data_IF_225586792331
#
_entry.id   IF_225586792331
#
_cell.length_a   1.000
_cell.length_b   1.000
_cell.length_c   1.000
_cell.angle_alpha   90.00
_cell.angle_beta   90.00
_cell.angle_gamma   90.00
#
_symmetry.space_group_name_H-M   'P 1'
#
loop_
_entity.id
_entity.type
_entity.pdbx_description
1 polymer ?
#
# COMPACT_ATOMS: atom_id res chain seq x y z
N UNK A 1 -1.46 5.62 -18.92
CA UNK A 1 -2.61 5.11 -18.85
C UNK A 1 -2.85 4.63 -16.98
N UNK A 2 -3.76 4.99 -16.50
CA UNK A 2 -4.28 5.03 -15.44
C UNK A 2 -5.14 3.45 -15.21
N UNK A 3 -4.79 2.32 -14.24
CA UNK A 3 -5.28 1.26 -13.86
C UNK A 3 -5.91 1.13 -12.58
N UNK A 4 -5.97 0.04 -12.05
CA UNK A 4 -6.84 -0.46 -11.08
C UNK A 4 -5.96 -1.89 -10.83
N UNK A 5 -5.36 -1.93 -9.44
CA UNK A 5 -4.86 -3.38 -9.32
C UNK A 5 -5.93 -3.65 -8.16
N UNK A 6 -6.84 -4.57 -8.29
CA UNK A 6 -7.89 -5.00 -7.11
C UNK A 6 -8.01 -6.51 -6.90
N UNK A 7 -6.85 -7.21 -6.47
CA UNK A 7 -7.01 -8.90 -6.07
C UNK A 7 -7.94 -8.62 -5.01
N UNK A 8 -8.52 -9.67 -5.06
CA UNK A 8 -9.75 -10.46 -4.10
C UNK A 8 -9.55 -11.95 -3.69
N UNK A 9 -10.31 -12.09 -2.98
CA UNK A 9 -10.89 -13.39 -2.06
C UNK A 9 -12.47 -13.23 -1.60
N UNK A 10 -13.19 -14.20 -1.84
CA UNK A 10 -14.64 -13.91 -1.81
C UNK A 10 -14.95 -15.57 -1.70
N UNK A 11 -15.73 -15.54 -0.26
CA UNK A 11 -16.59 -16.76 -0.03
C UNK A 11 -18.23 -16.03 -0.24
N UNK A 12 -18.55 -17.46 -1.09
CA UNK A 12 -20.18 -17.14 -1.19
C UNK A 12 -20.98 -16.89 -0.02
N UNK A 13 -22.03 -16.50 -0.20
CA UNK A 13 -22.13 -16.13 1.36
C UNK A 13 -22.35 -15.98 2.53
N UNK A 14 -20.72 -15.63 2.81
CA UNK A 14 -19.51 -15.81 3.91
C UNK A 14 -19.13 -14.42 3.91
N UNK A 15 -18.03 -13.92 3.39
CA UNK A 15 -16.99 -13.12 3.22
C UNK A 15 -16.19 -12.74 1.57
N UNK A 16 -15.87 -11.20 1.76
CA UNK A 16 -15.04 -10.95 1.01
C UNK A 16 -13.91 -9.78 1.52
N UNK A 17 -12.69 -10.23 0.64
CA UNK A 17 -11.50 -9.18 1.05
C UNK A 17 -11.06 -8.61 -0.38
N UNK A 18 -10.47 -7.27 -0.82
CA UNK A 18 -10.12 -6.61 -1.49
C UNK A 18 -9.17 -5.92 -1.43
N UNK A 19 -8.17 -5.69 -1.98
CA UNK A 19 -7.11 -4.97 -1.56
C UNK A 19 -6.56 -3.97 -3.13
N UNK A 20 -7.23 -2.59 -3.18
CA UNK A 20 -7.39 -1.71 -4.45
C UNK A 20 -6.56 -0.57 -4.34
N UNK A 21 -5.74 -0.62 -5.49
CA UNK A 21 -4.75 0.81 -5.35
C UNK A 21 -5.35 1.30 -7.28
N UNK A 22 -5.06 2.64 -7.59
CA UNK A 22 -4.93 2.98 -9.16
C UNK A 22 -3.16 3.23 -9.11
N UNK A 23 -3.21 2.79 -10.27
CA UNK A 23 -1.70 2.86 -10.96
C UNK A 23 -1.78 3.71 -11.85
N UNK A 24 -0.55 4.48 -12.06
CA UNK A 24 -0.26 5.01 -13.36
C UNK A 24 0.82 4.32 -13.46
N UNK A 25 0.78 3.90 -14.99
CA UNK A 25 1.84 3.19 -15.81
C UNK A 25 2.78 3.93 -16.65
N UNK A 26 3.71 4.42 -16.48
CA UNK A 26 5.05 4.74 -16.31
C UNK A 26 6.24 4.18 -17.32
N UNK A 27 7.20 4.63 -17.02
CA UNK A 27 8.50 4.16 -18.31
C UNK A 27 9.49 3.59 -16.82
N UNK A 28 9.82 2.24 -17.15
CA UNK A 28 10.74 1.83 -16.73
C UNK A 28 12.22 1.84 -16.75
N UNK A 29 12.47 1.87 -17.60
CA UNK A 29 13.87 2.23 -18.27
C UNK A 29 14.01 4.04 -19.44
N UNK A 30 14.83 4.65 -19.03
CA UNK A 30 14.67 5.73 -19.98
C UNK A 30 14.28 5.84 -21.02
N UNK A 31 14.64 4.62 -21.93
CA UNK A 31 14.33 4.56 -23.18
C UNK A 31 12.87 4.08 -23.48
N UNK A 32 12.18 3.81 -22.90
CA UNK A 32 10.85 3.51 -22.74
C UNK A 32 10.72 1.74 -22.83
N UNK A 33 11.72 0.98 -22.95
CA UNK A 33 11.72 -0.41 -23.31
C UNK A 33 10.95 -0.83 -22.63
N UNK A 34 10.43 -0.92 -21.22
CA UNK A 34 9.99 -1.63 -19.95
C UNK A 34 9.06 -0.53 -19.64
N UNK A 35 8.07 -0.96 -19.18
CA UNK A 35 7.49 -0.53 -18.53
C UNK A 35 6.63 -0.91 -17.18
N UNK A 36 6.71 0.21 -16.06
CA UNK A 36 6.28 0.02 -14.41
C UNK A 36 4.86 0.74 -13.72
N UNK A 37 4.80 0.50 -13.02
CA UNK A 37 3.74 0.86 -12.36
C UNK A 37 3.93 1.52 -10.94
N UNK A 38 3.56 2.93 -10.95
CA UNK A 38 3.55 4.07 -10.19
C UNK A 38 2.15 3.91 -9.23
N UNK A 39 2.37 4.01 -7.91
CA UNK A 39 0.83 4.31 -7.04
C UNK A 39 0.63 5.46 -7.06
N UNK A 40 -0.54 5.49 -7.36
CA UNK A 40 -1.61 6.35 -6.77
C UNK A 40 -2.40 6.63 -6.09
N UNK A 41 -2.97 5.84 -5.17
CA UNK A 41 -3.71 5.82 -3.77
C UNK A 41 -2.57 5.82 -2.81
N UNK A 42 -2.84 6.82 -1.80
CA UNK A 42 -2.18 7.04 -0.65
C UNK A 42 -2.91 6.60 0.42
N UNK A 43 -3.38 5.82 0.47
CA UNK A 43 -4.53 5.26 1.65
C UNK A 43 -3.35 4.12 2.88
N UNK A 44 -3.27 4.24 3.82
CA UNK A 44 -3.00 2.99 4.70
C UNK A 44 -3.79 1.54 4.41
N UNK A 45 -3.18 0.55 4.01
CA UNK A 45 -3.61 -0.50 4.16
C UNK A 45 -3.39 -1.05 5.98
N UNK A 46 -4.82 -1.68 5.79
CA UNK A 46 -5.28 -2.20 7.19
C UNK A 46 -4.21 -3.28 7.99
N UNK A 47 -3.33 -2.80 8.59
CA UNK A 47 -2.52 -4.05 9.38
C UNK A 47 -3.13 -5.31 10.13
N UNK A 48 -4.14 -4.81 10.28
CA UNK A 48 -4.71 -6.04 11.39
C UNK A 48 -5.57 -7.23 10.89
N UNK A 49 -5.33 -6.81 9.63
CA UNK A 49 -6.04 -7.58 8.57
C UNK A 49 -4.99 -9.09 8.23
N UNK A 50 -3.48 -8.27 7.84
CA UNK A 50 -2.74 -8.96 7.32
C UNK A 50 -2.15 -9.93 8.32
N UNK A 51 -2.23 -11.13 8.14
CA UNK A 51 -1.03 -12.27 8.77
C UNK A 51 0.43 -12.03 8.01
N UNK A 52 1.35 -11.71 8.53
CA UNK A 52 2.34 -11.26 8.45
C UNK A 52 3.29 -12.66 8.04
N UNK A 53 2.68 -13.94 8.65
CA UNK A 53 3.94 -14.96 8.72
C UNK A 53 3.84 -15.80 7.45
N UNK A 54 2.52 -15.01 6.62
CA UNK A 54 2.10 -15.41 5.70
C UNK A 54 3.02 -14.99 4.37
N UNK A 55 3.58 -13.88 4.88
CA UNK A 55 4.20 -12.75 3.66
C UNK A 55 6.13 -13.07 3.96
N UNK A 56 6.36 -12.85 2.42
CA UNK A 56 7.64 -12.89 2.26
C UNK A 56 8.19 -11.86 2.30
N UNK A 57 9.94 -11.94 2.45
CA UNK A 57 10.69 -10.33 3.38
C UNK A 57 10.20 -9.71 2.45
N UNK A 58 10.26 -9.54 0.82
CA UNK A 58 10.37 -8.68 -0.15
C UNK A 58 8.88 -8.03 0.11
N UNK A 59 7.56 -8.64 0.33
CA UNK A 59 6.76 -8.32 0.24
C UNK A 59 6.21 -7.42 1.91
N UNK A 60 7.04 -7.91 2.36
CA UNK A 60 6.78 -7.07 4.14
C UNK A 60 7.37 -5.81 3.65
N UNK A 61 8.73 -5.90 3.46
CA UNK A 61 9.35 -4.70 2.67
C UNK A 61 8.86 -3.68 1.52
N UNK A 62 8.27 -4.27 0.78
CA UNK A 62 7.05 -3.34 -0.40
C UNK A 62 6.05 -2.50 0.33
N UNK A 63 5.01 -3.39 1.67
CA UNK A 63 4.28 -2.75 2.10
C UNK A 63 4.76 -1.78 3.06
N UNK A 64 6.03 -1.83 3.76
CA UNK A 64 6.49 -0.60 4.44
C UNK A 64 6.80 0.69 3.70
N UNK A 65 7.60 0.05 2.36
CA UNK A 65 7.92 1.11 2.01
C UNK A 65 7.06 1.72 1.00
N UNK A 66 5.94 1.19 0.58
CA UNK A 66 4.42 1.71 0.49
C UNK A 66 3.96 2.71 1.64
N UNK A 67 3.73 2.10 3.10
CA UNK A 67 3.55 3.06 3.81
C UNK A 67 3.88 4.41 4.41
N UNK A 68 5.62 3.90 4.27
CA UNK A 68 6.10 5.26 3.97
C UNK A 68 5.82 6.48 3.13
N UNK A 69 5.62 6.23 2.05
CA UNK A 69 5.40 6.97 1.04
C UNK A 69 4.00 7.66 1.70
N UNK A 70 2.79 6.72 1.62
CA UNK A 70 1.45 7.29 2.02
C UNK A 70 1.82 8.37 3.22
N UNK A 71 2.86 8.22 3.74
CA UNK A 71 2.64 8.98 5.29
C UNK A 71 3.49 10.20 5.01
N UNK A 72 4.88 10.26 4.32
CA UNK A 72 5.00 11.02 3.14
C UNK A 72 4.68 12.53 2.64
N UNK A 73 3.58 11.34 1.96
CA UNK A 73 2.72 12.51 0.96
C UNK A 73 1.81 13.08 1.30
N UNK A 74 0.93 12.40 2.54
CA UNK A 74 -0.06 12.72 3.25
C UNK A 74 -0.12 13.82 5.08
N UNK A 75 0.57 13.07 5.41
CA UNK A 75 1.13 13.84 6.67
C UNK A 75 1.29 15.14 6.38
N UNK A 76 2.08 15.69 6.10
CA UNK A 76 1.89 17.28 5.23
C UNK A 76 0.66 18.18 4.95
N UNK A 77 -0.33 17.11 4.74
CA UNK A 77 -1.47 17.83 4.25
C UNK A 77 -2.60 18.07 5.50
N UNK A 78 -2.16 17.34 6.84
CA UNK A 78 -3.14 17.48 7.96
C UNK A 78 -2.78 18.37 8.94
N UNK A 79 -4.01 18.69 9.41
CA UNK A 79 -3.84 19.71 10.34
C UNK A 79 -4.04 19.54 11.74
N UNK A 80 -4.47 18.16 12.02
CA UNK A 80 -5.43 17.76 13.61
C UNK A 80 -3.65 16.91 13.76
N UNK A 81 -3.78 17.47 15.28
CA UNK A 81 -2.87 15.93 15.66
C UNK A 81 -3.19 15.11 15.73
N UNK A 82 -4.49 14.52 16.01
CA UNK A 82 -5.22 13.42 16.25
C UNK A 82 -5.05 12.98 14.80
N UNK A 83 -5.56 13.56 13.74
CA UNK A 83 -5.07 12.70 12.23
C UNK A 83 -3.78 12.43 11.81
N UNK A 84 -2.65 13.02 12.43
CA UNK A 84 -1.70 13.06 12.26
C UNK A 84 -1.19 11.65 13.33
N UNK A 85 -1.49 11.88 14.48
CA UNK A 85 -1.35 10.47 15.12
C UNK A 85 -1.47 9.19 14.63
N UNK A 86 -2.71 8.92 14.00
CA UNK A 86 -3.26 8.12 13.31
C UNK A 86 -2.64 7.64 12.24
N UNK A 87 -2.09 8.34 11.06
CA UNK A 87 -1.89 7.86 10.12
C UNK A 87 -0.47 7.32 10.45
N UNK A 88 0.51 7.76 11.25
CA UNK A 88 1.70 7.45 12.13
C UNK A 88 1.59 5.95 12.42
N UNK A 89 0.54 5.57 13.29
CA UNK A 89 0.30 4.73 13.57
C UNK A 89 -0.23 3.21 12.51
N UNK A 90 -0.96 3.88 11.77
CA UNK A 90 -1.60 3.04 10.81
C UNK A 90 -0.52 2.90 9.55
N UNK A 91 1.06 3.66 9.47
CA UNK A 91 1.87 3.58 8.46
C UNK A 91 2.88 3.27 9.07
N UNK A 92 3.29 3.05 10.51
CA UNK A 92 4.29 2.36 11.07
C UNK A 92 4.36 0.98 10.38
N UNK A 93 6.29 0.37 10.16
CA UNK A 93 6.74 -0.88 9.68
C UNK A 93 5.87 -1.86 10.26
N UNK A 94 5.54 -3.25 9.82
CA UNK A 94 4.94 -4.41 9.94
C UNK A 94 6.35 -4.42 10.85
N UNK A 95 6.04 -5.63 11.37
CA UNK A 95 7.21 -6.43 12.54
C UNK A 95 7.66 -7.09 11.64
N UNK A 96 9.09 -7.21 11.70
CA UNK A 96 10.12 -7.89 11.06
C UNK A 96 10.52 -8.91 10.73
N UNK A 97 10.03 -9.50 9.52
CA UNK A 97 10.11 -11.10 9.01
C UNK A 97 11.74 -10.98 9.49
N UNK A 98 12.23 -11.91 10.38
CA UNK A 98 13.28 -12.91 10.70
C UNK A 98 13.41 -13.91 9.38
#
# INVERSE_FOLDING_TARGET
MIVSNEPGYYVVNEFGIRIENLLEVVNATADGSYLAFKPLTHIPIQKNLIEVDLMERNEVKWLDDYHAEVRNKVMPLLTSEESKAWLLENTSPLLAKE
#
